data_IF_375248925509
#
_entry.id   IF_375248925509
#
_cell.length_a   1.000
_cell.length_b   1.000
_cell.length_c   1.000
_cell.angle_alpha   90.00
_cell.angle_beta   90.00
_cell.angle_gamma   90.00
#
_symmetry.space_group_name_H-M   'P 1'
#
loop_
_entity.id
_entity.type
_entity.pdbx_description
1 polymer ?
#
# COMPACT_ATOMS: atom_id res chain seq x y z
N UNK A 1 -14.05 67.31 -43.94
CA UNK A 1 -13.95 66.39 -44.49
C UNK A 1 -13.60 65.45 -42.80
N UNK A 2 -14.31 64.89 -42.15
CA UNK A 2 -14.56 64.23 -40.90
C UNK A 2 -14.42 62.42 -41.43
N UNK A 3 -13.37 62.21 -40.95
CA UNK A 3 -13.66 60.20 -39.90
C UNK A 3 -11.87 60.30 -40.76
N UNK A 4 -11.08 59.99 -38.96
CA UNK A 4 -10.38 58.81 -38.52
C UNK A 4 -9.80 59.29 -37.35
N UNK A 5 -10.44 59.39 -36.14
CA UNK A 5 -10.16 59.12 -34.99
C UNK A 5 -11.15 58.72 -33.78
N UNK A 6 -11.86 57.78 -34.66
CA UNK A 6 -12.65 57.10 -33.53
C UNK A 6 -12.55 55.52 -33.39
N UNK A 7 -11.80 54.72 -34.18
CA UNK A 7 -12.09 53.37 -34.07
C UNK A 7 -11.33 53.02 -33.43
N UNK A 8 -10.08 53.61 -32.72
CA UNK A 8 -8.77 53.24 -31.98
C UNK A 8 -9.44 52.70 -30.31
N UNK A 9 -10.40 53.91 -29.99
CA UNK A 9 -11.09 54.09 -28.80
C UNK A 9 -11.92 52.96 -28.50
N UNK A 10 -12.79 52.72 -29.08
CA UNK A 10 -14.06 51.76 -29.05
C UNK A 10 -13.07 50.27 -28.63
N UNK A 11 -12.44 49.97 -30.03
CA UNK A 11 -11.47 48.73 -29.62
C UNK A 11 -10.32 48.37 -28.85
N UNK A 12 -10.48 49.68 -28.02
CA UNK A 12 -9.53 49.31 -26.93
C UNK A 12 -9.95 49.17 -25.57
N UNK A 13 -11.58 49.69 -25.59
CA UNK A 13 -12.63 49.51 -24.90
C UNK A 13 -12.95 48.43 -24.90
N UNK A 14 -13.34 47.50 -25.74
CA UNK A 14 -13.66 46.37 -25.85
C UNK A 14 -12.77 45.22 -25.63
N UNK A 15 -11.80 45.43 -25.85
CA UNK A 15 -10.17 43.99 -25.51
C UNK A 15 -10.30 44.47 -24.10
N UNK A 16 -10.19 45.89 -23.22
CA UNK A 16 -10.14 45.93 -21.88
C UNK A 16 -11.27 45.39 -21.12
N UNK A 17 -12.16 44.92 -21.74
CA UNK A 17 -13.85 44.26 -20.76
C UNK A 17 -13.46 43.09 -21.23
N UNK A 18 -12.87 42.43 -22.29
CA UNK A 18 -12.90 41.27 -22.51
C UNK A 18 -11.78 40.72 -21.63
N UNK A 19 -10.89 41.21 -21.51
CA UNK A 19 -9.56 40.79 -20.55
C UNK A 19 -10.11 40.73 -19.05
N UNK A 20 -10.87 41.24 -18.65
CA UNK A 20 -11.37 41.63 -17.50
C UNK A 20 -12.89 40.23 -16.90
N UNK A 21 -13.30 40.25 -18.46
CA UNK A 21 -14.36 39.04 -18.36
C UNK A 21 -13.26 37.74 -18.17
N UNK A 22 -12.63 37.52 -18.85
CA UNK A 22 -11.35 35.97 -18.75
C UNK A 22 -11.06 35.76 -17.10
N UNK A 23 -10.64 36.77 -16.53
CA UNK A 23 -9.99 36.67 -15.42
C UNK A 23 -10.81 36.23 -13.93
N UNK A 24 -12.09 36.79 -14.63
CA UNK A 24 -13.35 36.52 -13.59
C UNK A 24 -13.66 34.88 -13.06
N UNK A 25 -13.60 34.22 -14.08
CA UNK A 25 -13.81 32.80 -14.16
C UNK A 25 -12.72 31.67 -13.57
N UNK A 26 -11.25 32.73 -13.39
CA UNK A 26 -10.31 32.39 -12.60
C UNK A 26 -10.34 31.71 -11.46
N UNK A 27 -10.95 32.50 -10.61
CA UNK A 27 -10.75 32.84 -9.25
C UNK A 27 -11.70 31.70 -8.38
N UNK A 28 -12.47 30.73 -9.16
CA UNK A 28 -12.93 29.35 -7.86
C UNK A 28 -12.57 28.37 -8.44
N UNK A 29 -10.92 28.17 -8.10
CA UNK A 29 -10.63 26.68 -8.20
C UNK A 29 -10.65 26.18 -6.67
N UNK A 30 -11.41 26.10 -5.63
CA UNK A 30 -11.45 25.34 -4.41
C UNK A 30 -9.95 24.51 -4.09
N UNK A 31 -8.86 25.44 -3.20
CA UNK A 31 -7.69 24.38 -3.09
C UNK A 31 -8.03 23.24 -2.60
N UNK A 32 -8.43 22.36 -3.55
CA UNK A 32 -8.32 21.05 -2.08
C UNK A 32 -6.89 20.58 -1.57
N UNK A 33 -7.16 20.91 -0.49
CA UNK A 33 -5.97 20.58 0.46
C UNK A 33 -5.30 18.37 -0.16
N UNK A 34 -4.80 18.55 -0.68
CA UNK A 34 -4.22 17.06 -0.83
C UNK A 34 -3.78 15.88 0.27
N UNK A 35 -3.39 16.57 1.68
CA UNK A 35 -3.58 15.97 2.65
C UNK A 35 -5.02 15.32 3.29
N UNK A 36 -6.50 15.99 2.70
CA UNK A 36 -7.45 15.92 3.35
C UNK A 36 -8.08 14.86 2.63
N UNK A 37 -7.54 14.68 0.99
CA UNK A 37 -8.22 13.60 0.00
C UNK A 37 -7.65 12.74 0.72
N UNK A 38 -6.13 12.73 1.04
CA UNK A 38 -5.15 11.27 1.36
C UNK A 38 -5.50 10.52 2.07
N UNK A 39 -6.91 11.85 3.52
CA UNK A 39 -6.60 10.53 4.28
C UNK A 39 -8.45 10.20 4.11
N UNK A 40 -8.91 10.40 3.45
CA UNK A 40 -10.31 9.91 3.28
C UNK A 40 -10.21 8.56 2.73
N UNK A 41 -11.72 8.02 3.40
CA UNK A 41 -11.77 6.45 3.27
C UNK A 41 -12.20 6.21 1.40
N UNK A 42 -11.65 5.14 0.66
CA UNK A 42 -12.37 5.23 -0.59
C UNK A 42 -12.70 3.75 -0.49
N UNK A 43 -13.95 3.01 -1.17
CA UNK A 43 -14.64 2.32 -1.09
C UNK A 43 -13.72 0.99 -1.95
N UNK A 44 -14.10 -0.11 -1.44
CA UNK A 44 -13.55 -1.65 -1.86
C UNK A 44 -14.27 -2.76 -1.68
N UNK A 45 -13.96 -4.21 -2.26
CA UNK A 45 -14.53 -5.19 -1.50
C UNK A 45 -13.88 -6.19 -0.63
N UNK A 46 -14.47 -6.67 0.02
CA UNK A 46 -13.84 -7.83 1.12
C UNK A 46 -14.19 -9.56 0.99
N UNK A 47 -13.31 -10.15 0.78
CA UNK A 47 -13.80 -11.71 1.42
C UNK A 47 -12.60 -11.77 2.28
N UNK A 48 -12.58 -13.38 2.61
CA UNK A 48 -11.63 -13.70 3.63
C UNK A 48 -11.29 -15.09 2.86
N UNK A 49 -9.94 -15.90 3.63
CA UNK A 49 -9.58 -17.05 2.98
C UNK A 49 -9.10 -17.46 4.42
N UNK A 50 -8.64 -18.40 4.68
CA UNK A 50 -7.95 -19.81 5.10
C UNK A 50 -8.69 -20.32 6.92
N UNK A 51 -7.91 -20.35 7.95
CA UNK A 51 -8.95 -20.80 9.02
C UNK A 51 -9.88 -19.17 9.67
N UNK A 52 -11.25 -19.86 10.20
CA UNK A 52 -11.61 -18.36 10.75
C UNK A 52 -11.11 -17.61 11.28
N UNK A 53 -10.57 -18.08 12.17
CA UNK A 53 -9.59 -17.72 13.66
C UNK A 53 -7.80 -17.21 13.12
N UNK A 54 -7.65 -17.78 11.99
CA UNK A 54 -6.41 -17.81 11.71
C UNK A 54 -5.31 -16.38 10.92
N UNK A 55 -4.31 -16.23 10.27
CA UNK A 55 -3.66 -15.33 9.29
C UNK A 55 -4.24 -15.44 7.74
N UNK A 56 -4.85 -16.51 7.92
CA UNK A 56 -4.80 -16.63 6.03
C UNK A 56 -3.79 -18.05 5.75
N UNK A 57 -3.37 -18.30 5.33
CA UNK A 57 -2.11 -19.08 4.83
C UNK A 57 -0.59 -19.40 5.14
N UNK A 58 -0.04 -20.18 5.26
CA UNK A 58 1.72 -20.42 5.50
C UNK A 58 2.45 -20.18 4.85
N UNK A 59 2.06 -19.51 4.63
CA UNK A 59 3.77 -18.30 3.27
C UNK A 59 3.32 -17.95 2.23
N UNK A 60 2.32 -17.00 2.22
CA UNK A 60 1.37 -16.31 1.32
C UNK A 60 3.12 -15.06 0.60
N UNK A 61 2.49 -15.06 -0.99
CA UNK A 61 3.08 -14.14 -1.66
C UNK A 61 4.20 -12.86 -1.32
N UNK A 62 4.30 -12.80 -0.23
CA UNK A 62 5.18 -12.27 -0.05
C UNK A 62 6.45 -12.31 0.55
N UNK A 63 6.31 -14.07 1.16
CA UNK A 63 7.49 -14.38 1.67
C UNK A 63 7.89 -14.27 2.98
N UNK A 64 7.10 -13.76 3.87
CA UNK A 64 6.48 -13.70 5.04
C UNK A 64 6.74 -14.80 6.42
N UNK A 65 6.17 -16.10 5.67
CA UNK A 65 6.15 -17.37 6.23
C UNK A 65 5.16 -16.95 7.73
N UNK A 66 5.79 -18.08 8.97
CA UNK A 66 4.65 -17.98 9.79
C UNK A 66 4.94 -16.58 10.34
N UNK A 67 5.81 -15.43 10.19
CA UNK A 67 6.02 -14.06 10.63
C UNK A 67 4.57 -13.56 10.92
N UNK A 68 3.85 -14.12 9.75
CA UNK A 68 2.36 -12.73 9.96
C UNK A 68 0.82 -13.68 10.60
N UNK A 69 1.65 -14.69 11.14
CA UNK A 69 0.78 -15.26 12.83
C UNK A 69 1.17 -14.72 13.69
N UNK A 70 2.38 -14.53 13.70
CA UNK A 70 2.77 -13.89 15.39
C UNK A 70 2.98 -12.46 15.30
N UNK A 71 3.43 -11.69 16.47
CA UNK A 71 4.14 -10.21 16.38
C UNK A 71 4.97 -10.11 15.02
N UNK A 72 4.89 -8.92 14.56
CA UNK A 72 4.00 -7.66 14.89
C UNK A 72 2.67 -8.05 14.25
N UNK A 73 2.20 -9.20 13.53
CA UNK A 73 0.80 -9.39 12.26
C UNK A 73 -0.19 -9.48 13.02
N UNK A 74 -0.48 -10.81 14.17
CA UNK A 74 -0.75 -10.84 14.60
C UNK A 74 -2.14 -11.78 13.94
N UNK A 75 -1.98 -12.55 12.60
CA UNK A 75 -3.08 -12.83 11.73
C UNK A 75 -4.07 -11.53 10.94
N UNK A 76 -3.53 -9.98 11.71
CA UNK A 76 -4.29 -8.68 11.17
C UNK A 76 -3.59 -8.62 9.81
N UNK A 77 -3.97 -9.73 8.65
CA UNK A 77 -3.27 -9.45 7.38
C UNK A 77 -4.18 -9.82 6.55
N UNK A 78 -4.17 -9.79 4.71
CA UNK A 78 -4.62 -9.58 3.52
C UNK A 78 -3.73 -10.28 2.44
N UNK A 79 -4.33 -10.80 1.83
CA UNK A 79 -4.64 -11.16 0.30
C UNK A 79 -4.68 -9.80 -0.23
N UNK A 80 -4.00 -9.12 -1.40
CA UNK A 80 -4.46 -7.95 -2.08
C UNK A 80 -4.62 -8.08 -3.47
N UNK A 81 -5.62 -7.96 -4.24
CA UNK A 81 -5.71 -7.96 -5.79
C UNK A 81 -4.47 -7.02 -6.41
N UNK A 82 -4.44 -7.35 -7.54
CA UNK A 82 -3.35 -6.55 -8.47
C UNK A 82 -3.21 -4.85 -7.75
N UNK A 83 -3.58 -4.52 -7.84
CA UNK A 83 -3.30 -2.80 -7.53
C UNK A 83 -3.07 -2.89 -6.17
N UNK A 84 -3.20 -3.63 -5.17
CA UNK A 84 -2.87 -3.90 -3.93
C UNK A 84 -1.71 -4.68 -3.74
N UNK A 85 -1.53 -5.86 -4.35
CA UNK A 85 -0.01 -6.72 -4.60
C UNK A 85 1.05 -6.08 -5.19
N UNK A 86 0.68 -5.80 -6.20
CA UNK A 86 1.46 -4.67 -7.55
C UNK A 86 2.76 -5.80 -7.58
N UNK A 87 2.34 -7.02 -7.66
CA UNK A 87 3.42 -8.17 -8.67
C UNK A 87 4.98 -8.05 -7.46
N UNK A 88 3.91 -7.99 -5.88
CA UNK A 88 4.90 -8.07 -4.83
C UNK A 88 5.23 -6.71 -3.97
N UNK A 89 5.54 -5.22 -5.06
CA UNK A 89 6.01 -4.26 -4.65
C UNK A 89 5.13 -3.90 -3.28
N UNK A 90 3.70 -4.18 -3.34
CA UNK A 90 2.76 -3.54 -2.00
C UNK A 90 3.15 -4.70 -0.83
N UNK A 91 3.99 -5.78 -0.51
CA UNK A 91 3.60 -6.73 0.37
C UNK A 91 5.05 -5.36 1.06
N UNK A 92 4.18 -5.57 2.93
CA UNK A 92 4.61 -4.80 3.62
C UNK A 92 3.50 -3.46 3.91
N UNK A 93 2.43 -3.17 2.51
CA UNK A 93 2.07 -2.15 2.81
C UNK A 93 0.74 -1.77 3.71
N UNK A 94 0.40 -1.17 4.72
CA UNK A 94 -0.44 -1.22 5.67
C UNK A 94 -1.87 -0.31 5.23
N UNK A 95 -3.02 -0.96 5.31
CA UNK A 95 -4.71 -0.31 5.56
C UNK A 95 -5.24 -0.14 6.88
N UNK A 96 -5.98 0.93 6.85
CA UNK A 96 -7.19 0.69 7.60
C UNK A 96 -8.21 0.25 6.98
N UNK A 97 -9.32 -0.68 7.33
CA UNK A 97 -10.10 -1.32 6.52
C UNK A 97 -11.19 -1.68 7.39
N UNK A 98 -12.74 -0.80 6.70
CA UNK A 98 -14.14 -0.50 8.12
C UNK A 98 -15.26 -0.93 7.15
N UNK A 99 -15.91 -2.01 7.61
CA UNK A 99 -16.68 -2.58 6.92
C UNK A 99 -18.12 -1.64 7.22
N UNK A 100 -19.02 -1.93 5.57
CA UNK A 100 -19.56 -1.30 5.57
C UNK A 100 -21.11 -1.81 5.11
N UNK A 101 -22.48 -1.92 5.26
CA UNK A 101 -23.78 -1.89 5.24
C UNK A 101 -24.21 -3.63 5.01
N UNK A 102 -23.64 -4.05 5.97
CA UNK A 102 -24.15 -5.10 6.39
C UNK A 102 -24.35 -5.21 8.49
N UNK A 103 -25.56 -5.71 8.43
CA UNK A 103 -25.79 -5.80 9.79
C UNK A 103 -24.59 -6.13 11.10
N UNK A 104 -24.13 -7.15 10.88
CA UNK A 104 -22.75 -7.51 11.40
C UNK A 104 -21.88 -6.57 11.67
N UNK A 105 -21.65 -5.26 10.88
CA UNK A 105 -20.27 -4.48 10.92
C UNK A 105 -20.47 -4.08 12.31
N UNK A 106 -18.99 -3.61 13.17
CA UNK A 106 -18.83 -2.92 13.72
C UNK A 106 -18.61 -1.42 13.78
N UNK A 107 -18.69 -0.66 12.87
CA UNK A 107 -18.83 0.68 12.17
C UNK A 107 -16.61 0.58 12.57
N UNK A 108 -16.34 -0.10 12.92
CA UNK A 108 -14.36 0.36 13.61
C UNK A 108 -13.66 -0.04 12.49
N UNK A 109 -12.75 0.69 12.06
CA UNK A 109 -11.63 0.15 11.37
C UNK A 109 -10.69 -0.43 12.04
N UNK A 110 -10.25 -1.66 11.58
CA UNK A 110 -8.84 -2.19 11.64
C UNK A 110 -7.32 -2.49 10.96
N UNK A 111 -6.49 -2.34 11.52
CA UNK A 111 -5.52 -2.26 10.90
C UNK A 111 -4.82 -3.24 10.30
N UNK A 112 -4.84 -3.44 8.49
CA UNK A 112 -4.04 -5.10 8.14
C UNK A 112 -3.17 -4.76 7.54
N UNK A 113 -2.25 -5.47 6.96
CA UNK A 113 -1.19 -5.55 5.89
C UNK A 113 -1.18 -6.45 5.04
N UNK A 114 -0.67 -5.98 3.56
CA UNK A 114 -0.75 -6.88 2.45
C UNK A 114 0.50 -8.04 2.26
N UNK A 115 -0.49 -9.34 2.67
CA UNK A 115 1.43 -10.38 2.88
C UNK A 115 0.84 -11.81 1.52
N UNK A 116 -0.06 -11.16 0.89
CA UNK A 116 0.08 -12.45 0.27
C UNK A 116 -0.95 -11.73 -1.07
N UNK A 117 -1.48 -12.65 -2.21
CA UNK A 117 -1.71 -12.11 -3.49
C UNK A 117 -2.74 -12.85 -3.93
N UNK A 118 -4.09 -11.51 -3.85
CA UNK A 118 -5.25 -11.99 -3.54
C UNK A 118 -6.04 -13.24 -5.43
N UNK A 119 -6.89 -13.92 -5.15
CA UNK A 119 -7.29 -14.96 -6.08
C UNK A 119 -7.33 -14.17 -7.29
N UNK A 120 -7.31 -14.76 -8.41
CA UNK A 120 -7.92 -13.71 -9.93
C UNK A 120 -8.88 -13.38 -9.93
N UNK A 121 -9.66 -13.95 -9.31
CA UNK A 121 -11.32 -13.17 -9.05
C UNK A 121 -11.22 -11.74 -7.97
N UNK A 122 -10.54 -11.24 -7.28
CA UNK A 122 -10.33 -10.42 -6.52
C UNK A 122 -10.08 -9.63 -7.44
N UNK A 123 -9.43 -9.88 -8.71
CA UNK A 123 -9.79 -8.43 -9.86
C UNK A 123 -11.18 -8.25 -10.64
N UNK A 124 -11.95 -9.14 -10.10
CA UNK A 124 -13.60 -8.48 -10.40
C UNK A 124 -13.90 -6.93 -9.95
N UNK A 125 -13.07 -6.66 -8.74
CA UNK A 125 -13.28 -5.52 -8.15
C UNK A 125 -12.35 -4.46 -8.59
N UNK A 126 -12.39 -2.99 -8.50
CA UNK A 126 -11.38 -1.76 -8.88
C UNK A 126 -10.31 -2.11 -7.33
N UNK A 127 -10.31 -2.50 -5.51
CA UNK A 127 -9.96 -2.58 -4.97
C UNK A 127 -10.52 -4.16 -4.37
N UNK A 128 -9.56 -4.92 -3.85
CA UNK A 128 -10.29 -6.23 -3.59
C UNK A 128 -9.28 -6.55 -2.54
N UNK A 129 -9.53 -6.94 -1.27
CA UNK A 129 -9.08 -7.19 0.23
C UNK A 129 -9.43 -8.58 0.58
N UNK A 130 -8.94 -9.74 0.13
CA UNK A 130 -8.85 -11.17 0.68
C UNK A 130 -8.29 -10.96 2.24
N UNK A 131 -8.76 -10.68 3.22
CA UNK A 131 -8.48 -10.55 4.11
C UNK A 131 -8.26 -11.98 5.30
N UNK A 132 -7.64 -12.16 6.10
CA UNK A 132 -7.49 -13.37 7.13
C UNK A 132 -8.72 -13.65 7.13
N UNK A 133 -9.35 -14.90 8.12
CA UNK A 133 -10.10 -15.32 8.42
C UNK A 133 -10.58 -14.46 9.92
N UNK A 134 -9.55 -14.46 10.69
CA UNK A 134 -8.83 -13.20 11.89
C UNK A 134 -9.60 -11.74 11.46
N UNK A 135 -9.05 -11.14 10.59
CA UNK A 135 -9.01 -9.71 10.54
C UNK A 135 -10.21 -9.58 9.89
N UNK A 136 -10.86 -10.58 9.00
CA UNK A 136 -12.44 -10.12 8.37
C UNK A 136 -13.21 -10.44 9.49
N UNK A 137 -13.40 -11.10 10.23
CA UNK A 137 -13.77 -11.27 11.67
C UNK A 137 -13.75 -9.93 12.65
N UNK A 138 -12.53 -9.63 12.84
CA UNK A 138 -12.72 -8.65 13.65
C UNK A 138 -13.08 -7.43 13.00
N UNK A 139 -13.91 -7.04 11.74
CA UNK A 139 -14.68 -5.97 11.25
C UNK A 139 -16.45 -6.16 12.01
N UNK A 140 -16.55 -7.58 12.47
CA UNK A 140 -17.84 -7.73 13.27
C UNK A 140 -17.87 -6.77 14.79
N UNK A 141 -19.03 -6.63 15.21
CA UNK A 141 -19.46 -6.70 16.63
C UNK A 141 -18.93 -8.02 17.36
N UNK A 142 -18.29 -7.57 18.28
CA UNK A 142 -18.56 -9.01 19.59
C UNK A 142 -19.55 -9.86 19.14
N UNK A 143 -19.22 -11.04 19.37
CA UNK A 143 -20.04 -12.61 19.16
C UNK A 143 -21.17 -11.99 17.77
N UNK A 144 -20.63 -11.06 16.22
CA UNK A 144 -20.99 -11.42 15.31
C UNK A 144 -20.24 -11.97 14.22
N UNK A 145 -18.82 -12.26 14.99
CA UNK A 145 -17.80 -12.21 13.67
C UNK A 145 -17.75 -13.31 12.40
N UNK A 146 -18.79 -14.40 13.08
CA UNK A 146 -19.31 -15.80 12.48
C UNK A 146 -20.32 -14.99 11.50
N UNK A 147 -21.28 -14.50 11.71
CA UNK A 147 -22.27 -14.09 11.23
C UNK A 147 -22.03 -12.93 9.61
N UNK A 148 -20.36 -12.37 10.16
CA UNK A 148 -19.85 -11.46 9.10
C UNK A 148 -19.65 -12.54 8.25
N UNK A 149 -18.13 -13.57 8.85
CA UNK A 149 -17.71 -14.57 8.09
C UNK A 149 -18.54 -15.25 6.79
N UNK A 150 -19.71 -15.73 7.09
CA UNK A 150 -20.82 -16.19 6.13
C UNK A 150 -21.60 -15.46 5.31
N UNK A 151 -21.17 -14.36 5.24
CA UNK A 151 -21.80 -13.51 4.03
C UNK A 151 -21.04 -13.63 3.10
N UNK A 152 -19.56 -14.22 2.92
CA UNK A 152 -18.57 -14.71 2.01
C UNK A 152 -18.01 -13.48 2.03
N UNK A 153 -18.90 -12.45 1.07
CA UNK A 153 -17.99 -10.84 0.21
C UNK A 153 -18.77 -9.58 0.79
N UNK A 154 -18.37 -8.97 1.46
CA UNK A 154 -19.04 -7.66 2.18
C UNK A 154 -18.28 -6.53 1.24
N UNK A 155 -18.67 -4.84 1.16
CA UNK A 155 -18.46 -4.03 0.76
C UNK A 155 -17.46 -3.54 1.97
N UNK A 156 -16.43 -2.64 1.86
CA UNK A 156 -15.61 -2.18 3.01
C UNK A 156 -15.09 -0.33 1.97
N UNK A 157 -14.59 0.18 3.07
CA UNK A 157 -14.14 1.41 3.08
C UNK A 157 -12.77 1.29 3.30
N UNK A 158 -12.25 1.66 2.86
CA UNK A 158 -10.26 1.53 3.42
C UNK A 158 -9.78 2.59 3.01
N UNK A 159 -8.83 3.06 3.60
CA UNK A 159 -7.39 4.15 3.33
C UNK A 159 -5.96 3.32 3.49
N UNK A 160 -5.13 4.06 3.16
CA UNK A 160 -3.44 3.80 3.32
C UNK A 160 -2.56 4.31 4.43
N UNK A 161 -2.45 3.68 5.44
CA UNK A 161 -2.18 4.43 6.69
C UNK A 161 -0.25 3.51 6.47
N UNK A 162 0.22 4.66 7.74
CA UNK A 162 1.44 4.23 8.22
C UNK A 162 1.35 2.89 9.27
N UNK A 163 2.18 1.57 9.07
CA UNK A 163 2.40 0.62 9.55
C UNK A 163 3.01 1.34 10.41
N UNK A 164 3.16 0.53 11.79
CA UNK A 164 3.53 1.21 13.21
C UNK A 164 3.65 0.10 14.26
N UNK A 165 4.64 -0.59 14.14
CA UNK A 165 4.68 -1.62 15.02
C UNK A 165 6.21 -1.64 16.13
N UNK A 166 5.67 -2.00 17.47
CA UNK A 166 6.24 -2.16 18.26
C UNK A 166 7.72 -3.01 18.08
N UNK A 167 8.62 -3.05 16.45
CA UNK A 167 9.53 -4.05 16.30
C UNK A 167 10.42 -3.27 15.77
N UNK A 168 11.41 -4.31 15.98
CA UNK A 168 12.75 -3.54 15.16
C UNK A 168 11.97 -4.44 13.29
N UNK A 169 12.77 -4.01 12.74
CA UNK A 169 12.90 -4.37 11.04
C UNK A 169 13.86 -5.90 11.09
N UNK A 170 13.30 -7.29 10.64
CA UNK A 170 13.28 -8.53 10.90
C UNK A 170 14.33 -8.98 9.58
N UNK A 171 15.35 -9.18 9.26
CA UNK A 171 16.05 -9.66 8.03
C UNK A 171 16.14 -11.32 8.17
N UNK A 172 15.33 -12.32 7.31
CA UNK A 172 15.17 -13.43 7.20
C UNK A 172 16.21 -14.26 6.14
N UNK A 173 17.36 -14.86 6.18
CA UNK A 173 18.19 -15.30 5.51
C UNK A 173 17.37 -16.37 4.75
N UNK A 174 17.63 -16.35 3.54
CA UNK A 174 17.16 -17.54 2.57
C UNK A 174 17.90 -18.10 2.31
N UNK A 175 17.06 -20.12 2.34
CA UNK A 175 17.94 -21.13 3.01
C UNK A 175 19.01 -21.46 1.61
N UNK A 176 18.57 -20.81 0.68
CA UNK A 176 19.03 -20.86 -0.91
C UNK A 176 21.18 -19.67 -0.82
N UNK A 177 20.91 -18.99 0.08
CA UNK A 177 21.95 -18.26 0.37
C UNK A 177 22.87 -18.94 0.54
N UNK A 178 24.43 -18.49 -0.23
CA UNK A 178 25.67 -19.07 -0.20
C UNK A 178 27.02 -17.91 0.07
N UNK A 179 28.27 -17.73 -0.23
CA UNK A 179 29.02 -16.97 -0.49
C UNK A 179 29.28 -16.10 -1.56
N UNK A 180 28.80 -16.72 -2.49
CA UNK A 180 28.21 -15.99 -3.89
C UNK A 180 27.25 -15.66 -4.17
N UNK A 181 25.77 -15.88 -3.22
CA UNK A 181 24.80 -15.30 -3.39
C UNK A 181 24.01 -15.06 -1.91
N UNK A 182 23.42 -13.93 -1.96
CA UNK A 182 22.87 -13.81 -1.00
C UNK A 182 21.07 -13.51 -1.10
N UNK A 183 20.58 -13.95 -0.59
CA UNK A 183 18.91 -13.51 -0.53
C UNK A 183 18.34 -13.55 0.82
N UNK A 184 17.40 -12.52 1.13
CA UNK A 184 16.76 -12.32 2.81
C UNK A 184 15.42 -11.78 2.66
N UNK A 185 14.50 -11.95 3.50
CA UNK A 185 13.49 -11.34 3.46
C UNK A 185 13.39 -10.18 4.59
N UNK A 186 12.71 -9.13 4.11
CA UNK A 186 12.73 -7.52 5.02
C UNK A 186 11.24 -7.75 5.66
N UNK A 187 11.22 -8.24 7.15
CA UNK A 187 9.82 -8.26 6.95
C UNK A 187 9.83 -6.77 8.72
N UNK A 188 8.60 -6.55 9.12
CA UNK A 188 8.19 -5.32 10.32
C UNK A 188 8.46 -4.22 10.06
N UNK A 189 7.66 -3.63 8.32
CA UNK A 189 8.61 -2.96 7.97
C UNK A 189 7.37 -1.81 8.60
N UNK A 190 7.85 -0.53 8.97
CA UNK A 190 7.32 0.36 9.73
C UNK A 190 7.48 1.83 8.33
N UNK A 191 6.53 2.45 8.48
CA UNK A 191 6.45 3.84 8.15
C UNK A 191 5.05 3.23 6.84
N UNK A 192 5.23 3.83 5.22
CA UNK A 192 4.08 2.92 4.54
C UNK A 192 4.70 1.58 3.72
N UNK A 193 5.43 0.98 4.31
CA UNK A 193 5.34 -0.64 4.47
C UNK A 193 5.56 -1.20 3.40
N UNK A 194 6.51 -0.46 2.14
CA UNK A 194 6.93 -0.57 0.99
C UNK A 194 8.13 -0.53 0.70
N UNK A 195 8.84 -1.37 0.65
CA UNK A 195 10.43 -0.56 -0.02
C UNK A 195 10.67 -0.91 -1.53
N UNK A 196 11.30 0.14 -2.07
CA UNK A 196 11.45 0.88 -3.25
C UNK A 196 12.51 0.08 -3.69
N UNK A 197 14.00 -0.02 -2.95
CA UNK A 197 14.84 -0.71 -3.35
C UNK A 197 15.54 -1.21 -2.24
N UNK A 198 16.65 -2.06 -2.12
CA UNK A 198 17.70 -2.22 -1.19
C UNK A 198 19.13 -2.33 -1.50
N UNK A 199 19.95 -2.83 -0.72
CA UNK A 199 21.38 -2.36 -1.40
C UNK A 199 22.13 -2.97 -0.33
N UNK A 200 23.06 -3.40 -0.20
CA UNK A 200 24.03 -4.55 0.26
C UNK A 200 25.07 -3.82 0.08
N UNK A 201 26.14 -3.54 1.24
CA UNK A 201 27.35 -3.41 1.61
C UNK A 201 28.02 -4.37 2.23
N UNK A 202 29.06 -5.23 2.03
CA UNK A 202 30.14 -6.56 2.28
C UNK A 202 31.05 -5.20 2.65
N UNK A 203 32.15 -5.72 3.87
CA UNK A 203 32.72 -4.93 4.88
C UNK A 203 33.59 -4.25 3.97
N UNK A 204 34.18 -5.21 2.70
CA UNK A 204 35.87 -4.80 1.93
C UNK A 204 35.00 -4.18 0.61
N UNK A 205 34.04 -3.75 0.68
CA UNK A 205 33.28 -3.21 -0.87
C UNK A 205 32.18 -2.18 -0.64
N UNK A 206 31.91 -1.92 -2.10
CA UNK A 206 30.97 -0.66 -2.40
C UNK A 206 29.59 -1.16 -1.72
N UNK A 207 28.46 -0.33 -1.94
CA UNK A 207 27.11 -1.05 -1.94
C UNK A 207 26.72 -1.26 -3.29
N UNK A 208 26.54 -2.64 -3.26
CA UNK A 208 25.86 -3.63 -4.19
C UNK A 208 24.39 -3.42 -3.82
N UNK A 209 23.42 -3.03 -5.14
CA UNK A 209 21.97 -3.16 -5.37
C UNK A 209 21.24 -4.28 -5.18
N UNK A 210 20.44 -4.65 -4.38
CA UNK A 210 19.60 -5.74 -4.88
C UNK A 210 18.62 -5.90 -5.53
N UNK A 211 18.19 -7.17 -6.09
CA UNK A 211 16.96 -7.34 -6.92
C UNK A 211 15.90 -7.78 -6.00
N UNK A 212 15.13 -7.77 -6.38
CA UNK A 212 13.53 -7.84 -5.67
C UNK A 212 13.46 -9.44 -6.60
N UNK A 213 13.54 -10.51 -5.73
CA UNK A 213 13.12 -11.77 -6.17
C UNK A 213 11.75 -12.20 -6.04
N UNK A 214 10.81 -11.89 -5.09
CA UNK A 214 9.41 -12.69 -5.28
C UNK A 214 9.34 -11.42 -3.42
N UNK A 215 7.74 -10.60 -3.76
CA UNK A 215 7.48 -10.54 -2.73
C UNK A 215 8.17 -8.91 -1.86
N UNK A 216 8.63 -9.42 -0.44
CA UNK A 216 9.59 -8.82 0.03
C UNK A 216 11.00 -9.62 0.27
N UNK A 217 11.21 -10.02 -0.94
CA UNK A 217 12.79 -11.03 -0.76
C UNK A 217 13.66 -10.57 -1.86
N UNK A 218 14.88 -10.11 -1.15
CA UNK A 218 15.67 -9.58 -1.67
C UNK A 218 17.04 -9.99 -2.24
N UNK A 219 17.12 -10.13 -3.39
CA UNK A 219 18.60 -11.07 -3.84
C UNK A 219 19.70 -9.98 -4.69
N UNK A 220 20.61 -10.54 -4.38
CA UNK A 220 22.17 -10.02 -4.80
C UNK A 220 23.56 -11.55 -5.33
N UNK A 221 23.93 -11.08 -6.29
CA UNK A 221 24.61 -12.06 -6.87
C UNK A 221 26.11 -11.41 -6.06
N UNK A 222 27.12 -12.13 -5.09
CA UNK A 222 28.20 -11.08 -4.61
C UNK A 222 29.31 -11.85 -5.40
N UNK A 223 30.11 -10.84 -5.60
CA UNK A 223 31.56 -10.96 -6.52
C UNK A 223 32.77 -11.46 -5.50
N UNK A 224 33.29 -12.35 -5.91
CA UNK A 224 34.46 -13.51 -4.92
C UNK A 224 34.15 -13.37 -3.96
N UNK A 225 33.78 -14.52 -3.33
CA UNK A 225 33.32 -14.77 -2.15
C UNK A 225 33.24 -14.83 -1.08
N UNK A 226 31.81 -13.79 -0.54
CA UNK A 226 32.08 -12.67 0.39
C UNK A 226 31.65 -13.14 1.96
N UNK A 227 32.71 -12.74 2.68
CA UNK A 227 32.41 -13.10 3.79
C UNK A 227 31.57 -11.68 4.97
N UNK A 228 30.47 -11.98 5.68
CA UNK A 228 30.22 -11.08 6.61
C UNK A 228 31.25 -10.52 7.56
N UNK A 229 30.87 -9.40 7.69
CA UNK A 229 29.57 -8.45 8.31
C UNK A 229 28.76 -8.02 6.73
N UNK A 230 27.85 -8.27 7.00
CA UNK A 230 27.13 -7.49 5.69
C UNK A 230 25.83 -6.31 6.55
N UNK A 231 26.04 -4.79 5.55
CA UNK A 231 25.41 -4.09 6.13
C UNK A 231 24.18 -3.93 4.96
N UNK A 232 22.82 -3.21 5.42
CA UNK A 232 21.63 -3.32 4.51
C UNK A 232 20.86 -2.27 4.27
N UNK A 233 21.38 -1.22 3.17
CA UNK A 233 20.31 -0.06 3.19
C UNK A 233 18.90 -0.11 2.38
N UNK A 234 18.15 0.55 2.97
CA UNK A 234 16.96 0.01 2.91
C UNK A 234 15.98 1.51 2.57
N UNK A 235 14.78 1.94 1.28
CA UNK A 235 14.93 2.92 0.66
C UNK A 235 13.19 3.10 0.48
N UNK A 236 12.19 3.63 0.73
CA UNK A 236 11.16 3.51 1.01
C UNK A 236 10.54 4.29 -0.12
N UNK A 237 9.29 4.04 -0.52
CA UNK A 237 8.67 4.98 -1.65
C UNK A 237 7.94 5.89 -0.92
N UNK A 238 8.19 6.84 -1.49
CA UNK A 238 7.40 8.18 -1.25
C UNK A 238 6.18 8.53 -1.05
N UNK A 239 5.06 9.58 0.12
CA UNK A 239 4.26 9.55 -0.16
C UNK A 239 3.10 10.30 -1.42
N UNK A 240 3.61 10.18 -2.26
CA UNK A 240 3.44 11.27 -3.75
C UNK A 240 3.54 10.31 -4.92
N UNK A 241 4.16 8.93 -4.81
CA UNK A 241 3.84 8.26 -5.52
C UNK A 241 2.89 7.32 -6.13
N UNK A 242 1.83 7.77 -5.08
CA UNK A 242 0.66 6.50 -5.33
C UNK A 242 -1.04 6.80 -5.94
#
# INVERSE_FOLDING_TARGET
MFTNRNYNIFTILITSLILNYSCFFCLATKSVNINTVRNSFSEAAATWYGPPTGAGSDGGACGLAQDIENHPYYGYVSAGNNKLYKSGAGCGACYEVKCRDNKACSQRAIKITITDEGPGSSNDNDIHFDLSGKAFGALAYSGQEDNLRNAGKIMVKYRRVKCNYKSNIKFRIDSGSNPFYLAFVVGNLNGYGDIARVELKPSSSDWVPMQRSWGVTWKADLKDSQKGPFSAGQYYYSSVNF
#
